data_IF_753649501510
#
_entry.id   IF_753649501510
#
_cell.length_a   1.000
_cell.length_b   1.000
_cell.length_c   1.000
_cell.angle_alpha   90.00
_cell.angle_beta   90.00
_cell.angle_gamma   90.00
#
_symmetry.space_group_name_H-M   'P 1'
#
loop_
_entity.id
_entity.type
_entity.pdbx_description
1 polymer ?
#
# COMPACT_ATOMS: atom_id res chain seq x y z
N UNK A 1 14.61 5.45 3.12
CA UNK A 1 14.50 6.00 1.73
C UNK A 1 14.31 4.87 0.87
N UNK A 2 13.84 4.54 -0.23
CA UNK A 2 14.16 3.66 -1.45
C UNK A 2 15.14 4.18 -2.85
N UNK A 3 15.72 3.06 -2.46
CA UNK A 3 17.25 3.31 -3.74
C UNK A 3 16.39 3.70 -5.06
N UNK A 4 15.24 3.24 -5.31
CA UNK A 4 14.64 3.23 -6.57
C UNK A 4 13.25 3.68 -6.91
N UNK A 5 12.96 5.27 -6.41
CA UNK A 5 11.61 5.39 -7.03
C UNK A 5 11.00 5.16 -7.90
N UNK A 6 9.37 4.87 -7.04
CA UNK A 6 8.60 4.70 -8.86
C UNK A 6 7.56 5.18 -8.66
N UNK A 7 6.73 5.15 -9.87
CA UNK A 7 5.50 5.77 -10.21
C UNK A 7 4.51 5.47 -9.88
N UNK A 8 3.32 5.54 -9.44
CA UNK A 8 1.63 4.85 -9.40
C UNK A 8 1.22 5.03 -9.89
N UNK A 9 -0.10 4.30 -10.66
CA UNK A 9 -0.90 4.33 -11.59
C UNK A 9 -2.25 4.15 -11.08
N UNK A 10 -3.01 4.88 -10.76
CA UNK A 10 -4.35 4.36 -10.86
C UNK A 10 -5.39 3.48 -11.91
N UNK A 11 -6.62 3.14 -11.49
CA UNK A 11 -7.41 2.44 -12.07
C UNK A 11 -7.60 2.98 -13.70
N UNK A 12 -7.51 4.18 -13.87
CA UNK A 12 -8.12 4.34 -15.09
C UNK A 12 -6.97 5.18 -15.96
N UNK A 13 -5.84 4.52 -15.86
CA UNK A 13 -4.27 4.30 -16.34
C UNK A 13 -3.29 5.65 -16.17
N UNK A 14 -4.15 7.04 -15.45
CA UNK A 14 -3.15 7.92 -15.24
C UNK A 14 -2.42 8.01 -14.34
N UNK A 15 -1.37 8.75 -13.90
CA UNK A 15 -0.21 8.95 -12.66
C UNK A 15 -1.35 9.21 -11.84
N UNK A 16 -0.80 8.82 -10.33
CA UNK A 16 -1.29 9.15 -9.29
C UNK A 16 -0.57 10.47 -8.88
N UNK A 17 -1.95 11.34 -8.72
CA UNK A 17 -1.50 12.64 -8.34
C UNK A 17 -0.14 13.38 -6.99
N UNK A 18 -0.22 11.99 -5.97
CA UNK A 18 0.80 12.01 -5.24
C UNK A 18 2.25 12.17 -5.76
N UNK A 19 2.63 12.11 -6.95
CA UNK A 19 4.20 11.80 -7.18
C UNK A 19 5.15 10.68 -7.09
N UNK A 20 5.87 10.33 -6.76
CA UNK A 20 6.61 8.86 -6.91
C UNK A 20 6.53 8.50 -5.60
N UNK A 21 6.68 7.42 -5.49
CA UNK A 21 6.62 7.27 -4.19
C UNK A 21 8.30 7.36 -4.13
N UNK A 22 8.88 7.75 -2.26
CA UNK A 22 10.00 7.45 -2.32
C UNK A 22 10.49 6.90 -1.13
N UNK A 23 9.64 6.55 -0.17
CA UNK A 23 9.94 5.77 0.90
C UNK A 23 9.07 4.65 1.06
N UNK A 24 9.41 4.04 2.53
CA UNK A 24 8.77 3.14 2.53
C UNK A 24 8.81 3.05 4.41
N UNK A 25 7.40 2.44 4.97
CA UNK A 25 7.40 2.40 6.62
C UNK A 25 7.36 0.97 7.19
N UNK A 26 7.46 0.55 7.67
CA UNK A 26 7.60 -0.33 8.73
C UNK A 26 6.58 -0.01 9.83
N UNK A 27 5.30 -0.80 10.07
CA UNK A 27 4.14 -0.57 10.74
C UNK A 27 3.43 -1.70 11.20
N UNK A 28 3.03 -2.18 12.51
CA UNK A 28 1.80 -2.95 13.53
C UNK A 28 0.97 -2.87 12.69
N UNK A 29 0.38 -3.49 11.58
CA UNK A 29 -1.32 -3.27 11.34
C UNK A 29 -1.92 -4.05 12.21
N UNK A 30 -3.53 -3.71 12.86
CA UNK A 30 -4.03 -4.50 13.33
C UNK A 30 -5.47 -4.53 12.75
N UNK A 31 -6.03 -5.72 11.98
CA UNK A 31 -7.30 -6.08 11.57
C UNK A 31 -8.32 -6.59 12.29
N UNK A 32 -8.99 -6.27 13.13
CA UNK A 32 -9.94 -7.33 14.03
C UNK A 32 -8.86 -7.99 15.22
N UNK A 33 -8.87 -9.11 15.09
CA UNK A 33 -8.15 -10.15 16.00
C UNK A 33 -6.58 -10.49 15.31
N UNK A 34 -6.05 -10.06 14.28
CA UNK A 34 -5.51 -10.09 13.05
C UNK A 34 -4.00 -9.28 13.79
N UNK A 35 -3.32 -8.98 13.98
CA UNK A 35 -1.91 -8.75 13.97
C UNK A 35 -0.70 -8.88 12.97
N UNK A 36 -0.14 -7.71 12.17
CA UNK A 36 1.26 -8.41 11.56
C UNK A 36 2.29 -6.93 11.52
N UNK A 37 3.18 -7.02 11.11
CA UNK A 37 4.54 -6.58 11.44
C UNK A 37 4.55 -6.49 9.71
N UNK A 38 3.98 -4.94 8.84
CA UNK A 38 4.34 -4.98 7.43
C UNK A 38 4.75 -3.69 6.77
N UNK A 39 5.47 -3.83 6.05
CA UNK A 39 6.41 -3.39 5.13
C UNK A 39 5.01 -2.30 3.91
N UNK A 40 5.19 -0.60 4.35
CA UNK A 40 4.37 0.03 3.45
C UNK A 40 5.14 1.08 2.72
N UNK A 41 4.38 1.39 1.00
CA UNK A 41 5.35 2.52 0.82
C UNK A 41 4.55 3.23 0.83
N UNK A 42 4.81 4.43 1.53
CA UNK A 42 4.08 6.01 1.54
C UNK A 42 4.30 6.89 0.60
N UNK A 43 3.12 7.52 0.45
CA UNK A 43 1.89 8.14 -0.41
C UNK A 43 1.27 8.98 0.15
N UNK A 44 0.92 10.14 -0.48
CA UNK A 44 -1.10 10.69 0.04
C UNK A 44 -1.98 10.23 -0.88
N UNK A 45 -2.74 9.47 -0.01
CA UNK A 45 -3.64 8.98 0.37
C UNK A 45 -5.21 9.17 0.26
N UNK A 46 -5.22 10.57 0.25
CA UNK A 46 -6.11 11.52 0.82
C UNK A 46 -7.07 11.58 2.00
N UNK A 47 -7.98 10.84 1.73
CA UNK A 47 -9.08 10.17 2.97
C UNK A 47 -8.51 8.98 3.52
N UNK A 48 -7.92 8.31 3.47
CA UNK A 48 -7.67 7.19 3.49
C UNK A 48 -6.31 6.85 4.42
N UNK A 49 -5.86 5.62 5.32
CA UNK A 49 -4.77 5.76 5.76
C UNK A 49 -4.01 4.64 5.28
N UNK A 50 -4.75 3.80 4.50
CA UNK A 50 -3.63 2.92 3.75
C UNK A 50 -4.55 1.95 3.16
N UNK A 51 -3.61 1.84 1.96
CA UNK A 51 -4.70 0.81 0.71
C UNK A 51 -3.84 -0.98 0.87
N UNK A 52 -4.10 -1.63 1.18
CA UNK A 52 -4.09 -3.28 0.83
C UNK A 52 -4.58 -3.75 -0.31
N UNK A 53 -2.99 -4.01 -1.45
CA UNK A 53 -3.54 -4.20 -2.88
C UNK A 53 -3.83 -5.99 -2.84
N UNK A 54 -3.66 -6.66 -4.33
CA UNK A 54 -3.92 -7.60 -4.55
C UNK A 54 -2.74 -8.74 -4.03
N UNK A 55 -1.38 -8.17 -3.84
CA UNK A 55 -0.23 -8.49 -2.95
C UNK A 55 -0.28 -9.50 -1.95
N UNK A 56 -1.48 -8.34 -1.08
CA UNK A 56 -1.68 -8.73 0.57
C UNK A 56 -3.06 -9.92 0.63
N UNK A 57 -3.76 -9.58 -0.18
CA UNK A 57 -4.87 -10.46 -0.38
C UNK A 57 -4.17 -11.70 -0.59
N UNK A 58 -3.74 -11.88 -1.38
CA UNK A 58 -2.79 -13.49 -1.74
C UNK A 58 -2.10 -13.87 -0.95
N UNK A 59 -1.20 -13.18 -0.08
CA UNK A 59 -0.47 -13.30 1.19
C UNK A 59 -0.92 -14.28 2.18
N UNK A 60 -2.50 -13.64 1.95
CA UNK A 60 -3.19 -14.25 3.33
C UNK A 60 -4.43 -15.16 2.95
N UNK A 61 -4.65 -15.20 1.88
CA UNK A 61 -5.11 -16.43 1.39
C UNK A 61 -6.73 -15.81 0.82
N UNK A 62 -7.50 -14.76 1.04
CA UNK A 62 -8.66 -13.75 0.71
C UNK A 62 -8.62 -14.11 -0.34
N UNK A 63 -9.68 -14.82 0.46
CA UNK A 63 -11.21 -14.79 -1.15
C UNK A 63 -12.33 -13.42 -1.25
N UNK A 64 -12.27 -12.73 -2.58
CA UNK A 64 -13.63 -11.97 -2.40
C UNK A 64 -14.06 -12.47 -3.02
N UNK A 65 -15.60 -12.55 -2.45
CA UNK A 65 -16.74 -12.88 -3.03
C UNK A 65 -17.31 -11.71 -4.02
#
# INVERSE_FOLDING_TARGET
QLKRPFHLNIADGTEFRGGPVTSYITAKLRINNYTEIIRLFATTLGSHSIVLGVYWLRRHNLQID
#
